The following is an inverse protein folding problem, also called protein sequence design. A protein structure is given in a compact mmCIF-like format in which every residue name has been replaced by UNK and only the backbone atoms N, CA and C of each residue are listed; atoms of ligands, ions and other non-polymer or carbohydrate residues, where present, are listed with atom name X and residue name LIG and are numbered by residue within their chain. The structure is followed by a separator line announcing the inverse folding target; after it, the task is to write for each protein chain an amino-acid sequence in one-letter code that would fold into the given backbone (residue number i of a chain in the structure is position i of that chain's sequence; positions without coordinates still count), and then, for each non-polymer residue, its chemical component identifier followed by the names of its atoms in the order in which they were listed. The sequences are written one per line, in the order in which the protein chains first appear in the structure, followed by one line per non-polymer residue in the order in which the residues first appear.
data_IF_134220950490
#
_entry.id   IF_134220950490
#
_cell.length_a   1.000
_cell.length_b   1.000
_cell.length_c   1.000
_cell.angle_alpha   90.00
_cell.angle_beta   90.00
_cell.angle_gamma   90.00
#
_symmetry.space_group_name_H-M   'P 1'
#
loop_
_entity.id
_entity.type
_entity.pdbx_description
1 polymer ?
#
# COMPACT_ATOMS: atom_id res chain seq x y z
N UNK A 1 7.52 13.27 10.81
CA UNK A 1 6.16 11.95 10.63
C UNK A 1 6.39 11.40 8.90
N UNK A 2 7.43 10.94 8.89
CA UNK A 2 7.18 10.23 7.36
C UNK A 2 6.38 9.59 7.13
N UNK A 3 5.65 10.19 6.47
CA UNK A 3 3.86 9.29 6.53
C UNK A 3 3.86 7.66 6.01
N UNK A 4 3.00 7.00 6.48
CA UNK A 4 3.14 5.34 5.58
C UNK A 4 2.62 5.68 4.40
N UNK A 5 1.90 6.32 4.21
CA UNK A 5 1.22 6.59 3.09
C UNK A 5 2.26 6.84 1.71
N UNK A 6 3.27 7.72 1.76
CA UNK A 6 4.41 7.22 0.53
C UNK A 6 5.42 6.50 0.79
N UNK A 7 5.44 5.74 1.53
CA UNK A 7 6.13 4.34 1.66
C UNK A 7 5.40 3.00 0.98
N UNK A 8 4.32 2.88 0.68
CA UNK A 8 3.16 2.64 -0.12
C UNK A 8 3.67 2.82 -1.71
N UNK A 9 3.26 4.09 -2.01
CA UNK A 9 3.71 4.68 -3.22
C UNK A 9 5.24 4.24 -3.83
N UNK A 10 6.01 4.16 -2.64
CA UNK A 10 7.24 3.98 -3.54
C UNK A 10 7.59 2.37 -3.45
N UNK A 11 6.96 1.98 -2.58
CA UNK A 11 6.95 0.11 -2.75
C UNK A 11 6.18 -0.50 -3.63
N UNK A 12 5.40 0.13 -4.09
CA UNK A 12 4.52 0.14 -5.33
C UNK A 12 5.57 0.33 -6.68
N UNK A 13 6.32 1.47 -6.50
CA UNK A 13 7.32 1.22 -8.11
C UNK A 13 8.13 0.74 -7.91
N UNK A 14 8.79 0.48 -6.56
CA UNK A 14 10.03 -0.36 -6.45
C UNK A 14 9.96 -1.73 -7.05
N UNK A 15 8.42 -1.73 -7.16
CA UNK A 15 7.79 -3.55 -7.15
C UNK A 15 7.90 -3.48 -8.75
N UNK A 16 8.62 -2.26 -9.58
CA UNK A 16 8.23 -1.94 -11.25
C UNK A 16 6.33 -2.03 -11.39
N UNK A 17 6.02 -1.71 -10.41
CA UNK A 17 4.05 -1.41 -10.94
C UNK A 17 3.79 0.13 -10.89
N UNK A 18 3.71 0.28 -11.95
CA UNK A 18 3.72 1.78 -13.04
C UNK A 18 1.92 2.13 -12.15
N UNK A 19 1.03 1.66 -11.99
CA UNK A 19 -0.39 2.56 -11.90
C UNK A 19 -1.23 1.26 -10.55
N UNK A 20 -1.67 2.70 -10.53
CA UNK A 20 -3.04 2.11 -9.10
C UNK A 20 -3.56 1.04 -9.24
N UNK A 21 -4.23 0.79 -10.53
CA UNK A 21 -4.66 0.01 -11.38
C UNK A 21 -4.42 -1.21 -11.05
N UNK A 22 -3.13 -1.19 -12.10
CA UNK A 22 -1.85 -2.71 -11.87
C UNK A 22 -1.73 -3.14 -10.23
N UNK A 23 -1.57 -2.25 -9.64
CA UNK A 23 -1.81 -2.97 -8.12
C UNK A 23 -3.11 -3.20 -7.74
N UNK A 24 -3.85 -2.37 -8.04
CA UNK A 24 -5.41 -3.02 -7.53
C UNK A 24 -5.63 -4.65 -7.92
N UNK A 25 -5.39 -4.78 -9.41
CA UNK A 25 -5.38 -6.01 -9.81
C UNK A 25 -4.75 -7.07 -9.73
N UNK A 26 -3.67 -6.70 -9.61
CA UNK A 26 -2.71 -8.06 -8.76
C UNK A 26 -2.96 -8.16 -6.81
N UNK A 27 -3.67 -7.47 -6.39
CA UNK A 27 -4.03 -7.42 -5.02
C UNK A 27 -5.78 -7.98 -4.68
N UNK A 28 -6.42 -7.41 -5.83
CA UNK A 28 -7.91 -7.75 -5.35
C UNK A 28 -8.35 -6.52 -4.45
N UNK A 29 -7.77 -5.45 -4.40
CA UNK A 29 -8.03 -4.36 -3.46
C UNK A 29 -8.68 -3.30 -4.69
N UNK A 30 -10.05 -2.70 -4.60
CA UNK A 30 -10.17 -1.85 -5.76
C UNK A 30 -9.11 -0.38 -5.72
N UNK A 31 -9.46 -0.56 -6.77
CA UNK A 31 -8.56 0.85 -7.36
C UNK A 31 -8.61 2.06 -6.44
N UNK A 32 -9.78 2.84 -5.83
CA UNK A 32 -9.91 3.71 -5.32
C UNK A 32 -9.49 3.61 -4.32
N UNK A 33 -9.66 2.49 -3.62
CA UNK A 33 -9.09 1.97 -2.07
C UNK A 33 -7.73 2.22 -1.95
N UNK A 34 -7.07 1.83 -3.03
CA UNK A 34 -5.33 1.85 -3.21
C UNK A 34 -5.00 3.55 -3.39
N UNK A 35 -5.66 3.80 -3.50
CA UNK A 35 -5.63 5.58 -4.28
C UNK A 35 -6.21 6.30 -2.79
N UNK A 36 -6.97 6.04 -2.16
CA UNK A 36 -7.02 6.73 -0.47
C UNK A 36 -5.75 6.09 -0.01
N UNK A 37 -5.31 5.45 0.15
CA UNK A 37 -4.12 4.58 0.83
C UNK A 37 -2.49 6.02 0.51
N UNK A 38 -2.49 5.27 -0.70
CA UNK A 38 -1.45 6.43 -1.19
C UNK A 38 -1.62 7.94 -0.92
N UNK A 39 -3.09 8.32 -0.95
CA UNK A 39 -2.99 9.75 -0.06
C UNK A 39 -3.07 9.81 0.92
N UNK A 40 -2.95 9.20 1.78
CA UNK A 40 -3.35 8.56 3.56
C UNK A 40 -4.79 9.23 3.88
N UNK A 41 -5.77 8.85 2.72
CA UNK A 41 -7.20 9.26 3.43
C UNK A 41 -8.17 8.28 3.55
N UNK A 42 -6.93 7.42 3.97
CA UNK A 42 -7.86 5.76 4.67
C UNK A 42 -6.58 5.24 5.20
N UNK A 43 -6.58 4.74 6.51
CA UNK A 43 -6.02 4.62 7.56
C UNK A 43 -5.48 2.73 6.64
N UNK A 44 -4.60 2.20 7.00
CA UNK A 44 -4.13 0.51 6.41
C UNK A 44 -4.53 -0.44 7.51
N UNK A 45 -5.57 -1.07 6.86
CA UNK A 45 -5.59 -2.21 7.56
C UNK A 45 -4.62 -3.12 7.68
N UNK A 46 -4.44 -3.97 8.56
CA UNK A 46 -3.57 -5.29 8.10
C UNK A 46 -3.73 -6.29 7.50
N UNK A 47 -5.06 -6.56 7.29
CA UNK A 47 -5.36 -7.34 5.97
C UNK A 47 -4.94 -6.66 4.73
N UNK A 48 -4.86 -5.39 4.50
CA UNK A 48 -4.60 -4.77 2.88
C UNK A 48 -2.79 -4.52 2.76
N UNK A 49 -2.25 -4.54 3.79
CA UNK A 49 -1.29 -4.28 4.22
C UNK A 49 -0.45 -6.13 3.99
N UNK A 50 -0.87 -6.51 4.21
CA UNK A 50 -0.34 -8.92 3.97
C UNK A 50 -0.56 -8.74 2.19
N UNK A 51 -1.97 -8.32 1.56
CA UNK A 51 -2.04 -8.08 0.70
C UNK A 51 -1.01 -7.51 -0.64
N UNK A 52 -0.50 -6.53 0.23
CA UNK A 52 0.24 -5.39 -0.29
C UNK A 52 1.71 -5.91 -0.60
N UNK A 53 2.04 -6.39 0.94
CA UNK A 53 3.09 -6.68 1.05
C UNK A 53 3.84 -7.91 0.21
N UNK A 54 2.97 -9.12 -0.22
CA UNK A 54 2.74 -10.39 -0.56
C UNK A 54 2.89 -9.45 -2.79
N UNK A 55 2.68 -8.73 -2.93
CA UNK A 55 2.65 -8.15 -4.54
C UNK A 55 4.11 -7.19 -4.46
N UNK A 56 4.54 -6.12 -3.20
CA UNK A 56 5.27 -5.37 -3.89
C UNK A 56 6.66 -5.58 -3.11
N UNK A 57 6.62 -7.07 -2.31
CA UNK A 57 7.50 -7.27 -1.59
C UNK A 57 8.00 -6.26 -0.10
N UNK A 58 8.87 -6.84 1.06
CA UNK A 58 8.76 -6.48 2.20
C UNK A 58 7.96 -6.55 3.12
N UNK A 59 7.79 -6.56 4.40
CA UNK A 59 7.18 -6.69 5.77
C UNK A 59 5.82 -5.91 5.65
N UNK A 60 4.74 -6.68 5.88
CA UNK A 60 3.46 -5.96 6.33
C UNK A 60 3.33 -4.80 6.84
N UNK A 61 4.21 -4.86 8.20
CA UNK A 61 4.15 -3.78 9.24
C UNK A 61 4.93 -2.35 8.86
N UNK A 62 5.31 -2.42 7.62
CA UNK A 62 5.92 -1.58 6.98
C UNK A 62 5.48 -0.55 6.52
N UNK A 63 3.81 -0.84 6.25
CA UNK A 63 2.87 -0.23 5.43
C UNK A 63 1.67 0.20 6.99
N UNK A 64 2.03 -0.53 8.11
CA UNK A 64 0.96 -0.02 9.05
C UNK A 64 1.76 1.00 10.26
N UNK A 65 0.98 2.41 10.56
CA UNK A 65 1.75 2.95 11.49
C UNK A 65 1.07 2.42 13.19
N UNK A 66 2.14 1.96 13.65
CA UNK A 66 1.89 0.87 14.66
C UNK A 66 1.77 1.78 15.88
N UNK A 67 2.22 3.18 15.77
CA UNK A 67 1.92 4.32 16.98
C UNK A 67 0.84 4.86 16.73
N UNK A 68 -0.04 4.46 17.52
CA UNK A 68 -1.34 5.27 18.06
C UNK A 68 -1.41 5.27 19.53
#
# INVERSE_FOLDING_TARGET
MIYANQKMRKARLEAAIGTQKELAEKTGIPANIISDLERGKRKMSPAWAKRIAEVVGGDWTDFIDLTQ
#
